data_IF_456301349769
#
_entry.id   IF_456301349769
#
_cell.length_a   1.000
_cell.length_b   1.000
_cell.length_c   1.000
_cell.angle_alpha   90.00
_cell.angle_beta   90.00
_cell.angle_gamma   90.00
#
_symmetry.space_group_name_H-M   'P 1'
#
loop_
_entity.id
_entity.type
_entity.pdbx_description
1 polymer ?
#
# COMPACT_ATOMS: atom_id res chain seq x y z
N UNK A 1 -1.08 -25.23 -0.73
CA UNK A 1 -2.17 -25.57 -0.59
C UNK A 1 -2.48 -26.00 -1.96
N UNK A 2 -3.64 -26.37 -2.27
CA UNK A 2 -3.65 -26.97 -3.70
C UNK A 2 -3.99 -25.74 -4.22
N UNK A 3 -3.30 -26.18 -5.89
CA UNK A 3 -3.71 -24.79 -6.54
C UNK A 3 -4.89 -24.31 -7.04
N UNK A 4 -5.55 -23.13 -6.74
CA UNK A 4 -7.05 -22.54 -6.99
C UNK A 4 -6.88 -22.11 -8.26
N UNK A 5 -7.73 -22.10 -8.99
CA UNK A 5 -7.88 -21.98 -10.73
C UNK A 5 -9.09 -20.47 -10.47
N UNK A 6 -8.77 -19.60 -10.84
CA UNK A 6 -9.74 -18.17 -10.96
C UNK A 6 -11.49 -18.49 -10.87
N UNK A 7 -11.54 -19.97 -11.72
CA UNK A 7 -12.85 -20.04 -11.87
C UNK A 7 -14.09 -20.38 -10.07
N UNK A 8 -12.79 -21.09 -9.25
CA UNK A 8 -13.36 -21.01 -7.96
C UNK A 8 -13.09 -19.82 -6.82
N UNK A 9 -12.85 -18.59 -8.00
CA UNK A 9 -13.59 -17.53 -6.90
C UNK A 9 -14.82 -17.33 -7.25
N UNK A 10 -15.40 -17.92 -8.10
CA UNK A 10 -16.88 -17.82 -8.42
C UNK A 10 -17.83 -18.59 -7.01
N UNK A 11 -17.12 -19.70 -5.83
CA UNK A 11 -17.44 -19.80 -4.95
C UNK A 11 -17.63 -19.21 -3.45
N UNK A 12 -16.97 -18.62 -3.53
CA UNK A 12 -16.62 -17.35 -2.44
C UNK A 12 -17.68 -16.65 -2.04
N UNK A 13 -18.35 -17.00 -0.57
CA UNK A 13 -19.47 -15.99 -0.43
C UNK A 13 -19.49 -14.68 -0.48
N UNK A 14 -18.67 -13.98 -1.59
CA UNK A 14 -18.65 -11.99 -0.87
C UNK A 14 -17.86 -11.96 -2.75
N UNK A 15 -18.36 -10.28 -2.59
CA UNK A 15 -17.65 -9.45 -3.71
C UNK A 15 -16.75 -10.08 -4.59
N UNK A 16 -16.53 -10.14 -5.44
CA UNK A 16 -14.63 -10.43 -5.83
C UNK A 16 -14.36 -9.75 -7.33
N UNK A 17 -13.06 -9.07 -7.24
CA UNK A 17 -12.55 -7.83 -8.69
C UNK A 17 -11.31 -8.78 -8.44
N UNK A 18 -11.25 -9.26 -9.87
CA UNK A 18 -9.64 -9.12 -10.62
C UNK A 18 -9.75 -8.60 -11.72
N UNK A 19 -8.72 -8.29 -11.98
CA UNK A 19 -7.85 -7.71 -12.98
C UNK A 19 -6.29 -8.04 -13.16
N UNK A 20 -6.45 -8.92 -14.78
CA UNK A 20 -5.05 -9.10 -15.13
C UNK A 20 -4.08 -8.82 -16.72
N UNK A 21 -3.11 -8.25 -16.59
CA UNK A 21 -2.55 -8.20 -17.85
C UNK A 21 -1.20 -8.62 -18.08
N UNK A 22 -0.83 -9.52 -19.05
CA UNK A 22 0.13 -10.02 -19.79
C UNK A 22 0.72 -9.32 -20.73
N UNK A 23 1.54 -8.45 -20.21
CA UNK A 23 2.56 -7.74 -21.36
C UNK A 23 3.17 -8.70 -22.25
N UNK A 24 3.71 -9.38 -22.31
CA UNK A 24 4.59 -10.39 -22.94
C UNK A 24 3.47 -10.80 -23.95
N UNK A 25 2.73 -11.50 -24.02
CA UNK A 25 1.30 -11.95 -24.32
C UNK A 25 0.54 -10.72 -24.87
N UNK A 26 0.74 -9.49 -25.15
CA UNK A 26 -0.69 -8.84 -24.88
C UNK A 26 -2.16 -9.11 -24.40
N UNK A 27 -2.30 -9.57 -23.09
CA UNK A 27 -3.39 -10.61 -22.91
C UNK A 27 -3.68 -10.15 -21.61
N UNK A 28 -5.09 -9.56 -21.63
CA UNK A 28 -6.17 -8.94 -20.50
C UNK A 28 -7.12 -10.32 -19.97
N UNK A 29 -6.82 -10.29 -18.61
CA UNK A 29 -8.51 -11.07 -18.52
C UNK A 29 -8.77 -9.71 -17.15
N UNK A 30 -9.98 -10.47 -17.09
CA UNK A 30 -11.04 -10.39 -15.70
C UNK A 30 -11.76 -11.14 -15.52
N UNK A 31 -12.18 -11.10 -13.51
CA UNK A 31 -12.79 -11.74 -13.12
C UNK A 31 -13.59 -11.16 -11.92
N UNK A 32 -14.93 -10.94 -12.42
CA UNK A 32 -15.83 -9.87 -11.45
C UNK A 32 -17.08 -11.28 -11.02
N UNK A 33 -17.32 -11.12 -9.86
CA UNK A 33 -18.33 -11.62 -9.33
C UNK A 33 -18.95 -11.69 -7.64
N UNK A 34 -20.30 -11.21 -7.68
CA UNK A 34 -20.86 -10.99 -6.31
C UNK A 34 -20.82 -9.95 -5.75
N UNK A 35 -20.79 -9.39 -4.67
CA UNK A 35 -20.68 -7.86 -4.61
C UNK A 35 -21.62 -6.84 -4.95
N UNK A 36 -21.18 -5.45 -4.21
CA UNK A 36 -22.38 -4.05 -4.43
C UNK A 36 -21.36 -2.86 -4.22
N UNK A 37 -21.17 -1.98 -4.56
CA UNK A 37 -21.04 -0.83 -4.69
C UNK A 37 -21.78 -0.09 -3.71
N UNK A 38 -21.46 0.97 -2.91
CA UNK A 38 -22.34 2.02 -2.10
C UNK A 38 -23.96 1.99 -2.75
N UNK A 39 -24.20 1.99 -4.02
CA UNK A 39 -25.18 2.05 -4.84
C UNK A 39 -26.33 0.97 -5.50
N UNK A 40 -25.63 -0.08 -4.48
CA UNK A 40 -26.44 -1.62 -5.33
C UNK A 40 -26.23 -1.95 -6.87
N UNK A 41 -25.05 -1.72 -6.97
CA UNK A 41 -24.88 -2.18 -9.03
C UNK A 41 -23.39 -3.20 -8.32
N UNK A 42 -23.45 -4.28 -9.39
CA UNK A 42 -22.60 -5.41 -9.17
C UNK A 42 -21.19 -4.39 -9.44
N UNK A 43 -20.22 -5.27 -8.81
CA UNK A 43 -18.94 -4.78 -9.07
C UNK A 43 -18.35 -4.95 -10.46
N UNK A 44 -17.31 -4.14 -10.42
CA UNK A 44 -16.64 -4.26 -12.48
C UNK A 44 -15.07 -4.04 -11.68
N UNK A 45 -14.22 -4.29 -12.56
CA UNK A 45 -12.99 -3.85 -12.83
C UNK A 45 -12.45 -2.46 -12.59
N UNK A 46 -13.96 -1.43 -12.89
CA UNK A 46 -13.60 -0.13 -12.79
C UNK A 46 -14.05 0.53 -11.44
N UNK A 47 -14.50 -0.30 -10.65
CA UNK A 47 -15.18 0.00 -9.10
C UNK A 47 -14.51 0.49 -8.61
N UNK A 48 -14.25 1.84 -7.92
CA UNK A 48 -13.16 2.35 -6.91
C UNK A 48 -13.44 1.38 -5.07
N UNK A 49 -12.22 1.08 -5.08
CA UNK A 49 -12.37 0.28 -3.33
C UNK A 49 -10.72 1.04 -2.54
N UNK A 50 -11.05 1.30 -1.42
CA UNK A 50 -10.25 1.32 -0.36
C UNK A 50 -8.71 0.47 -0.74
N UNK A 51 -7.74 0.68 -0.67
CA UNK A 51 -6.64 0.27 -1.14
C UNK A 51 -6.03 -0.32 -0.01
N UNK A 52 -5.99 0.27 0.73
CA UNK A 52 -5.45 -0.10 2.58
C UNK A 52 -3.37 0.04 1.78
N UNK A 53 -3.19 -0.88 2.59
CA UNK A 53 -1.54 -0.94 2.54
C UNK A 53 -1.13 -1.08 1.06
N UNK A 54 -1.93 -1.70 0.05
CA UNK A 54 -1.60 -1.42 -1.40
C UNK A 54 -1.56 0.02 -1.89
N UNK A 55 -1.62 1.08 -0.65
CA UNK A 55 -0.63 2.71 -0.90
C UNK A 55 0.36 2.13 -0.98
N UNK A 56 1.32 1.45 0.35
CA UNK A 56 2.71 2.05 0.66
C UNK A 56 3.69 2.13 -0.54
N UNK A 57 3.40 0.78 -1.30
CA UNK A 57 4.05 1.16 -2.67
C UNK A 57 4.18 2.28 -4.04
N UNK A 58 3.46 3.20 -3.46
CA UNK A 58 3.40 4.36 -4.23
C UNK A 58 3.86 5.57 -2.88
N UNK A 59 3.56 5.36 -2.03
CA UNK A 59 3.87 6.27 -1.31
C UNK A 59 5.86 6.00 -1.16
N UNK A 60 6.10 5.09 -1.11
CA UNK A 60 7.49 4.61 -1.49
C UNK A 60 8.15 5.15 -3.14
N UNK A 61 7.81 4.88 -4.13
CA UNK A 61 7.58 5.34 -5.47
C UNK A 61 7.59 6.78 -5.10
N UNK A 62 7.14 7.68 -4.22
CA UNK A 62 6.80 9.15 -4.67
C UNK A 62 7.83 9.61 -3.33
N UNK A 63 8.94 8.93 -2.50
CA UNK A 63 9.88 9.43 -1.71
C UNK A 63 11.03 8.68 -2.82
N UNK A 64 11.19 7.74 -3.72
CA UNK A 64 12.33 7.65 -4.88
C UNK A 64 12.44 8.58 -5.42
N UNK A 65 11.43 8.99 -6.23
CA UNK A 65 10.98 9.87 -7.35
C UNK A 65 11.54 11.51 -7.11
N UNK A 66 11.82 11.74 -5.23
CA UNK A 66 12.32 13.08 -4.84
C UNK A 66 13.44 12.58 -5.01
N UNK A 67 13.79 11.63 -4.27
CA UNK A 67 15.45 11.30 -3.85
C UNK A 67 16.22 10.93 -5.83
N UNK A 68 15.01 10.47 -6.62
CA UNK A 68 15.80 10.55 -8.03
C UNK A 68 16.00 11.95 -8.77
N UNK A 69 14.77 13.11 -7.86
CA UNK A 69 15.21 14.57 -8.30
C UNK A 69 15.97 15.45 -7.62
N UNK A 70 16.77 14.52 -6.97
CA UNK A 70 18.23 15.26 -5.56
C UNK A 70 17.36 16.08 -4.58
N UNK A 71 15.33 15.98 -4.57
CA UNK A 71 15.24 17.17 -3.56
C UNK A 71 15.54 16.26 -2.15
N UNK A 72 15.89 14.63 -1.77
CA UNK A 72 16.43 13.86 -0.49
C UNK A 72 17.63 12.93 -0.82
N UNK A 73 18.21 12.49 0.44
CA UNK A 73 18.85 11.12 -0.22
C UNK A 73 18.28 10.34 1.03
N UNK A 74 17.88 9.18 0.62
CA UNK A 74 16.75 7.88 1.54
C UNK A 74 17.90 7.50 2.37
N UNK A 75 19.62 7.67 2.52
CA UNK A 75 20.35 7.59 3.59
C UNK A 75 20.48 8.60 4.57
N UNK A 76 19.92 9.76 4.23
CA UNK A 76 19.78 10.46 5.56
C UNK A 76 18.95 10.13 6.55
N UNK A 77 19.22 11.13 7.57
CA UNK A 77 18.38 11.14 8.83
C UNK A 77 17.27 11.46 8.83
N UNK A 78 16.56 11.09 9.05
CA UNK A 78 14.59 11.25 9.35
C UNK A 78 14.33 12.99 9.91
N UNK A 79 15.33 13.01 11.08
CA UNK A 79 15.30 14.06 11.34
C UNK A 79 14.99 15.51 10.55
N UNK A 80 15.56 15.58 9.54
CA UNK A 80 15.91 16.79 8.79
C UNK A 80 14.81 16.78 7.92
N UNK A 81 14.54 15.74 7.93
CA UNK A 81 13.04 16.02 6.63
C UNK A 81 11.75 16.26 7.44
N UNK A 82 11.17 15.08 8.61
CA UNK A 82 10.53 15.41 9.24
C UNK A 82 9.68 16.30 9.88
N UNK A 83 8.53 16.99 10.29
CA UNK A 83 8.07 17.98 10.94
C UNK A 83 8.53 18.36 12.41
N UNK A 84 9.29 19.13 13.10
CA UNK A 84 9.91 19.27 14.58
C UNK A 84 9.17 18.79 15.35
N UNK A 85 7.65 19.12 15.42
CA UNK A 85 6.92 18.49 16.26
C UNK A 85 6.92 16.66 16.10
N UNK A 86 7.36 15.96 15.55
CA UNK A 86 7.37 14.54 14.71
C UNK A 86 8.53 14.22 15.63
N UNK A 87 9.39 15.10 15.20
CA UNK A 87 10.78 15.09 15.75
C UNK A 87 10.89 15.25 17.35
N UNK A 88 10.20 16.34 17.75
CA UNK A 88 9.85 16.38 19.27
C UNK A 88 9.63 15.16 19.71
N UNK A 89 8.41 14.59 19.23
CA UNK A 89 7.85 13.64 19.89
C UNK A 89 8.45 12.44 19.87
N UNK A 90 9.12 11.62 18.66
CA UNK A 90 9.96 10.20 18.60
C UNK A 90 11.37 10.80 19.69
N UNK A 91 11.71 11.56 19.81
CA UNK A 91 12.92 11.74 20.17
C UNK A 91 12.65 11.31 21.81
N UNK A 92 11.68 11.04 22.63
CA UNK A 92 11.27 11.14 23.70
C UNK A 92 11.49 9.30 23.50
N UNK A 93 11.41 8.70 22.22
CA UNK A 93 12.09 7.15 22.99
C UNK A 93 12.81 6.61 21.84
N UNK A 94 13.41 7.39 20.78
CA UNK A 94 14.37 7.21 20.12
C UNK A 94 15.26 8.26 19.41
N UNK A 95 16.26 7.64 19.08
CA UNK A 95 17.77 8.42 18.31
C UNK A 95 16.93 8.54 16.97
N UNK A 96 16.53 9.48 16.72
CA UNK A 96 16.02 10.20 15.54
C UNK A 96 17.01 10.06 14.60
N UNK A 97 18.09 11.21 15.24
CA UNK A 97 19.61 10.73 14.01
C UNK A 97 19.99 9.44 13.63
N UNK A 98 19.67 8.66 14.18
CA UNK A 98 20.02 7.11 13.77
C UNK A 98 19.00 6.62 12.79
N UNK A 99 17.65 6.89 12.31
CA UNK A 99 16.80 6.23 11.98
C UNK A 99 16.91 7.06 10.29
N UNK A 100 17.13 6.62 9.18
CA UNK A 100 17.39 6.63 8.18
C UNK A 100 15.79 6.52 6.90
N UNK A 101 15.55 7.42 6.44
CA UNK A 101 14.18 7.06 5.15
C UNK A 101 14.25 6.01 4.44
N UNK A 102 15.53 5.33 4.14
CA UNK A 102 15.25 4.21 4.22
C UNK A 102 15.03 3.34 4.95
N UNK A 103 15.25 3.35 6.40
CA UNK A 103 14.64 2.29 7.59
C UNK A 103 13.23 2.40 7.37
N UNK A 104 12.26 3.60 7.43
CA UNK A 104 11.25 3.96 7.03
C UNK A 104 10.64 2.93 5.90
N UNK A 105 11.13 3.22 4.78
CA UNK A 105 10.92 2.74 3.77
C UNK A 105 11.03 0.74 3.51
N UNK A 106 11.93 0.62 4.42
CA UNK A 106 12.19 -0.99 4.88
C UNK A 106 11.36 -1.56 5.78
N UNK A 107 10.75 -0.97 6.61
CA UNK A 107 10.23 -1.47 8.02
C UNK A 107 11.40 -2.24 8.53
N UNK A 108 12.63 -1.23 8.54
CA UNK A 108 13.91 -1.73 9.41
C UNK A 108 14.12 -0.30 10.23
N UNK A 109 13.21 0.66 10.89
CA UNK A 109 13.54 1.39 11.91
C UNK A 109 13.06 1.55 13.06
N UNK A 110 12.99 0.47 13.51
CA UNK A 110 12.66 -0.17 14.94
C UNK A 110 11.40 0.67 15.85
N UNK A 111 11.14 1.59 14.55
CA UNK A 111 9.68 1.78 15.26
C UNK A 111 8.49 0.73 15.02
N UNK A 112 7.62 0.78 15.84
CA UNK A 112 6.55 -0.07 16.15
C UNK A 112 5.43 0.20 15.36
N UNK A 113 4.21 -0.01 15.16
CA UNK A 113 2.95 0.19 14.46
C UNK A 113 1.97 0.67 15.44
N UNK A 114 1.64 2.11 14.92
CA UNK A 114 0.30 2.82 15.85
C UNK A 114 -0.11 1.90 15.57
N UNK A 115 -0.59 1.44 14.47
CA UNK A 115 -2.12 0.80 13.67
C UNK A 115 -2.40 -0.65 14.52
N UNK A 116 -1.92 -0.84 15.88
CA UNK A 116 -1.79 -1.96 16.80
C UNK A 116 -4.16 -2.49 17.16
N UNK A 117 -3.26 -4.03 17.61
CA UNK A 117 -5.23 -4.35 17.70
C UNK A 117 -5.94 -3.21 18.46
N UNK A 118 -5.07 -2.80 18.93
CA UNK A 118 -6.13 -1.71 20.07
C UNK A 118 -6.48 -0.70 19.19
N UNK A 119 -5.96 0.16 18.67
CA UNK A 119 -6.13 1.21 17.89
C UNK A 119 -7.57 0.93 16.71
N UNK A 120 -7.38 -0.45 15.95
CA UNK A 120 -8.20 -0.98 15.42
C UNK A 120 -9.65 -1.27 16.25
N UNK A 121 -9.45 -1.94 17.38
CA UNK A 121 -10.61 -2.26 18.27
C UNK A 121 -11.54 -0.61 18.64
N UNK A 122 -10.27 0.23 18.74
CA UNK A 122 -11.14 2.06 18.90
C UNK A 122 -11.58 2.63 18.09
N UNK A 123 -10.58 2.00 16.74
CA UNK A 123 -11.12 2.69 15.29
C UNK A 123 -13.35 1.79 15.47
N UNK A 124 -13.24 0.86 15.75
CA UNK A 124 -14.76 -0.20 15.47
C UNK A 124 -15.27 0.52 16.02
N UNK A 125 -15.03 0.72 17.48
CA UNK A 125 -15.74 1.48 18.08
C UNK A 125 -16.63 2.90 18.36
N UNK A 126 -15.58 3.56 17.38
CA UNK A 126 -16.14 5.03 16.98
C UNK A 126 -15.34 5.07 15.31
N UNK A 127 -16.70 4.40 14.54
CA UNK A 127 -16.20 4.44 13.56
C UNK A 127 -16.46 5.35 12.59
N UNK A 128 -17.40 6.54 13.14
CA UNK A 128 -17.21 7.91 12.75
C UNK A 128 -15.74 9.33 13.06
N UNK A 129 -14.87 8.66 14.07
CA UNK A 129 -14.32 9.57 14.34
C UNK A 129 -12.90 9.86 13.88
N UNK A 130 -12.78 10.93 13.31
CA UNK A 130 -11.75 11.60 12.46
C UNK A 130 -10.39 11.47 13.50
N UNK A 131 -9.46 10.36 13.14
CA UNK A 131 -7.91 10.47 13.32
C UNK A 131 -7.32 11.85 12.63
N UNK A 132 -6.83 12.53 13.26
CA UNK A 132 -5.31 13.05 12.80
C UNK A 132 -4.02 12.23 13.15
N UNK A 133 -3.46 12.53 12.13
CA UNK A 133 -1.68 12.55 11.86
C UNK A 133 -1.55 12.49 13.47
N UNK A 134 -1.26 13.19 13.74
CA UNK A 134 -0.26 14.03 15.25
C UNK A 134 -0.87 12.85 16.22
N UNK A 135 -2.20 13.08 16.48
CA UNK A 135 -2.91 12.36 17.27
C UNK A 135 -2.84 10.37 17.10
N UNK A 136 -2.19 10.22 15.75
CA UNK A 136 -1.89 8.55 15.68
C UNK A 136 -0.48 8.47 16.63
N UNK A 137 0.16 9.77 16.08
CA UNK A 137 1.11 9.47 16.63
C UNK A 137 2.02 9.54 17.62
N UNK A 138 0.97 10.76 18.71
CA UNK A 138 0.78 11.16 19.62
C UNK A 138 0.61 9.42 20.81
N UNK A 139 -0.39 9.17 20.25
CA UNK A 139 -1.02 8.14 20.85
C UNK A 139 0.32 6.72 21.00
N UNK A 140 0.93 6.63 19.63
CA UNK A 140 2.00 5.51 19.39
C UNK A 140 3.13 6.19 20.53
N UNK A 141 3.48 6.98 20.90
CA UNK A 141 4.88 7.27 21.35
C UNK A 141 4.28 7.43 23.14
N UNK A 142 2.87 6.96 23.30
CA UNK A 142 2.27 7.04 24.95
C UNK A 142 2.03 5.41 24.95
N UNK A 143 2.30 4.48 24.29
CA UNK A 143 3.03 3.00 24.28
C UNK A 143 4.18 2.63 24.51
N UNK A 144 4.22 1.98 26.26
CA UNK A 144 4.96 1.22 26.84
C UNK A 144 5.65 -0.44 25.83
N UNK A 145 6.32 -0.39 24.91
CA UNK A 145 7.11 -1.69 24.07
C UNK A 145 8.17 -1.70 24.17
N UNK A 146 8.81 -2.85 23.53
CA UNK A 146 9.98 -2.79 23.59
C UNK A 146 10.54 -1.89 22.47
N UNK A 147 12.03 -1.37 22.28
CA UNK A 147 12.82 -0.64 21.42
C UNK A 147 13.60 -1.31 20.58
N UNK A 148 13.73 -1.58 19.44
CA UNK A 148 14.85 -2.57 18.59
C UNK A 148 14.94 -0.74 17.76
N UNK A 149 16.92 -1.39 17.40
CA UNK A 149 17.64 -0.17 16.71
C UNK A 149 17.15 -0.31 15.19
N UNK A 150 17.69 0.59 14.69
CA UNK A 150 17.72 0.77 12.93
C UNK A 150 18.43 -0.35 12.79
N UNK A 151 17.81 -0.66 11.76
CA UNK A 151 18.18 -1.70 10.55
C UNK A 151 18.61 -3.47 11.60
N UNK A 152 17.77 -3.57 12.81
CA UNK A 152 17.97 -4.85 13.07
C UNK A 152 17.17 -5.81 12.70
N UNK A 153 16.04 -5.72 12.40
CA UNK A 153 14.76 -6.63 11.96
C UNK A 153 13.75 -5.75 10.89
N UNK A 154 13.37 -6.50 10.20
CA UNK A 154 11.70 -6.00 9.59
C UNK A 154 11.11 -6.17 10.74
N UNK A 155 10.36 -4.84 11.17
CA UNK A 155 9.10 -4.89 11.90
C UNK A 155 7.96 -3.93 10.66
N UNK A 156 6.87 -4.61 10.48
CA UNK A 156 5.87 -3.70 9.46
C UNK A 156 5.71 -2.82 10.39
N UNK A 157 4.95 -1.57 9.98
CA UNK A 157 4.96 -0.71 10.67
C UNK A 157 4.35 0.61 9.92
N UNK A 158 2.92 1.01 10.00
CA UNK A 158 2.47 1.92 9.37
C UNK A 158 3.01 3.43 9.47
N UNK A 159 3.50 3.45 11.16
CA UNK A 159 3.90 4.74 11.97
C UNK A 159 4.97 5.23 10.86
N UNK A 160 5.93 4.25 10.53
CA UNK A 160 7.03 4.77 9.61
C UNK A 160 6.56 5.77 7.84
N UNK A 161 5.41 4.83 7.22
CA UNK A 161 4.60 5.52 6.53
C UNK A 161 3.77 6.78 6.78
N UNK A 162 3.34 7.18 7.58
CA UNK A 162 3.12 8.19 8.85
C UNK A 162 4.13 9.43 8.03
N UNK A 163 5.30 9.00 8.68
CA UNK A 163 6.33 10.03 8.38
C UNK A 163 6.85 10.00 7.18
N UNK A 164 6.57 9.19 5.90
CA UNK A 164 6.74 9.25 4.85
C UNK A 164 6.07 9.91 4.15
N UNK A 165 4.75 10.16 4.61
CA UNK A 165 4.02 11.31 4.39
C UNK A 165 4.49 12.63 4.30
N UNK A 166 4.87 12.76 5.93
CA UNK A 166 4.97 14.33 6.02
C UNK A 166 6.26 14.55 5.49
N UNK A 167 7.21 13.59 5.33
CA UNK A 167 7.87 14.03 4.24
C UNK A 167 7.71 14.18 3.03
N UNK A 168 7.25 13.86 2.08
CA UNK A 168 6.44 14.10 0.64
C UNK A 168 5.80 15.05 0.82
N UNK A 169 4.72 15.40 2.03
CA UNK A 169 4.33 17.43 1.69
C UNK A 169 5.72 18.11 2.19
N UNK A 170 6.27 18.22 3.11
CA UNK A 170 7.22 19.13 2.90
C UNK A 170 7.88 19.13 2.35
N UNK A 171 8.86 18.00 1.16
CA UNK A 171 9.98 18.50 0.25
C UNK A 171 8.71 19.11 -0.74
N UNK A 172 7.44 18.74 -1.46
CA UNK A 172 6.72 19.24 -2.29
C UNK A 172 5.96 20.47 -2.06
N UNK A 173 5.98 21.04 -1.04
CA UNK A 173 4.64 21.81 -0.35
C UNK A 173 3.37 21.71 -1.08
N UNK A 174 3.22 20.47 -0.89
CA UNK A 174 1.36 20.13 -1.59
C UNK A 174 1.45 18.80 -0.69
N UNK A 175 -0.15 19.17 -0.49
CA UNK A 175 -0.92 17.89 -0.07
C UNK A 175 -0.40 16.83 -0.31
N UNK A 176 -0.72 15.92 0.57
CA UNK A 176 0.08 14.17 -0.10
C UNK A 176 -0.73 13.61 -1.02
N UNK A 177 -2.14 13.64 -1.39
CA UNK A 177 -3.07 12.83 -2.44
C UNK A 177 -2.12 14.06 -3.82
N UNK A 178 -1.76 15.05 -3.82
CA UNK A 178 -1.83 16.03 -4.71
C UNK A 178 -0.40 15.74 -5.23
N UNK A 179 0.90 15.69 -4.14
CA UNK A 179 1.98 15.68 -4.24
C UNK A 179 2.29 13.96 -4.58
N UNK A 180 1.55 13.02 -4.38
CA UNK A 180 1.68 11.50 -4.87
C UNK A 180 1.21 11.24 -6.32
N UNK A 181 0.41 12.12 -6.92
CA UNK A 181 -0.11 12.24 -8.00
C UNK A 181 0.57 13.23 -9.16
N UNK A 182 1.13 13.70 -8.77
CA UNK A 182 2.49 14.55 -9.67
C UNK A 182 3.49 14.02 -9.60
N UNK A 183 4.54 13.17 -8.87
CA UNK A 183 5.48 12.56 -8.69
C UNK A 183 4.98 11.24 -9.66
N UNK A 184 4.43 10.89 -9.44
CA UNK A 184 4.10 9.47 -9.69
C UNK A 184 2.90 9.36 -10.99
N UNK A 185 3.13 10.54 -11.94
CA UNK A 185 2.37 10.99 -12.95
C UNK A 185 0.77 10.38 -13.71
N UNK A 186 0.04 10.10 -12.79
CA UNK A 186 -1.42 9.17 -12.68
C UNK A 186 -2.09 9.57 -13.89
N UNK A 187 -1.90 10.90 -14.16
CA UNK A 187 -2.86 10.92 -15.49
C UNK A 187 -2.04 10.07 -17.12
N UNK A 188 -1.05 10.00 -17.14
CA UNK A 188 -0.49 9.56 -18.10
C UNK A 188 -0.11 7.89 -17.56
N UNK A 189 0.05 6.97 -16.56
CA UNK A 189 -0.04 5.93 -16.31
C UNK A 189 -1.54 5.11 -16.17
N UNK A 190 -2.64 6.16 -16.09
CA UNK A 190 -3.96 5.90 -16.48
C UNK A 190 -4.79 5.10 -15.10
N UNK A 191 -4.22 6.48 -14.05
CA UNK A 191 -4.52 6.25 -12.77
C UNK A 191 -5.17 7.15 -12.11
N UNK A 192 -5.88 8.19 -13.49
CA UNK A 192 -6.80 9.25 -13.14
C UNK A 192 -8.03 9.49 -12.30
N UNK A 193 -8.92 8.02 -12.35
CA UNK A 193 -10.12 8.46 -11.11
C UNK A 193 -9.47 8.06 -9.59
N UNK A 194 -7.85 7.52 -9.79
CA UNK A 194 -7.56 7.47 -8.01
C UNK A 194 -7.41 8.69 -7.38
N UNK A 195 -7.91 8.33 -5.91
CA UNK A 195 -8.06 10.12 -5.01
C UNK A 195 -7.41 9.38 -3.71
N UNK A 196 -6.90 10.16 -2.84
CA UNK A 196 -6.57 9.96 -1.27
C UNK A 196 -7.88 10.12 -0.68
N UNK A 197 -8.74 9.10 -0.16
CA UNK A 197 -10.42 9.55 0.10
C UNK A 197 -9.67 10.22 1.76
N UNK A 198 -10.37 11.55 1.80
CA UNK A 198 -10.79 12.85 2.99
C UNK A 198 -9.33 13.77 2.33
N UNK A 199 -8.25 13.37 2.23
CA UNK A 199 -7.09 14.33 1.81
C UNK A 199 -7.63 14.79 -0.08
N UNK A 200 -8.78 14.28 -0.78
CA UNK A 200 -8.67 14.79 -2.18
C UNK A 200 -10.41 14.79 -2.59
N UNK A 201 -10.74 15.83 -3.17
CA UNK A 201 -11.89 15.27 -3.84
C UNK A 201 -11.96 13.96 -4.28
N UNK A 202 -13.23 13.10 -4.55
CA UNK A 202 -13.25 12.20 -5.33
C UNK A 202 -12.83 13.00 -6.98
N UNK A 203 -12.15 12.26 -7.72
CA UNK A 203 -11.78 12.23 -9.05
C UNK A 203 -12.57 11.16 -10.06
N UNK A 204 -14.15 10.66 -9.59
CA UNK A 204 -14.97 10.40 -9.76
C UNK A 204 -16.40 10.00 -9.59
N UNK A 205 -17.29 9.97 -10.30
CA UNK A 205 -18.78 9.73 -9.75
C UNK A 205 -18.95 8.15 -9.24
N UNK A 206 -18.12 7.36 -9.86
CA UNK A 206 -18.55 5.78 -9.43
C UNK A 206 -18.65 5.71 -8.19
N UNK A 207 -19.31 5.20 -7.18
CA UNK A 207 -19.38 4.74 -5.99
C UNK A 207 -18.38 3.66 -5.70
N UNK A 208 -17.66 3.53 -4.68
CA UNK A 208 -17.12 2.94 -4.29
C UNK A 208 -17.26 1.30 -3.97
N UNK A 209 -16.76 0.02 -3.75
CA UNK A 209 -16.97 -0.66 -3.66
C UNK A 209 -17.20 -0.82 -1.69
N UNK A 210 -18.36 -1.54 -1.41
CA UNK A 210 -18.50 -2.15 0.22
C UNK A 210 -17.38 -2.61 0.73
N UNK A 211 -17.14 -2.66 1.97
CA UNK A 211 -16.19 -3.77 2.46
C UNK A 211 -16.65 -3.76 4.04
N UNK A 212 -16.08 -5.35 4.39
CA UNK A 212 -16.63 -6.02 5.25
C UNK A 212 -15.36 -6.78 5.84
N UNK A 213 -15.71 -6.84 7.32
CA UNK A 213 -14.78 -7.39 8.38
C UNK A 213 -15.89 -8.63 8.88
N UNK A 214 -15.56 -10.18 8.16
CA UNK A 214 -16.35 -11.02 8.54
C UNK A 214 -17.78 -10.40 8.35
N UNK A 215 -18.45 -10.43 9.54
CA UNK A 215 -19.91 -10.04 9.46
C UNK A 215 -20.29 -8.25 9.40
N UNK A 216 -19.02 -7.50 9.64
CA UNK A 216 -18.98 -6.61 10.51
C UNK A 216 -18.85 -5.56 8.67
N UNK A 217 -20.26 -4.58 8.82
CA UNK A 217 -19.86 -3.80 7.28
C UNK A 217 -18.78 -2.62 8.08
N UNK A 218 -17.42 -2.72 7.52
CA UNK A 218 -16.83 -1.64 7.80
C UNK A 218 -16.94 0.14 6.75
N UNK A 219 -18.04 -0.04 5.68
CA UNK A 219 -18.14 0.69 4.77
C UNK A 219 -17.71 2.16 5.10
N UNK A 220 -18.37 2.48 6.12
CA UNK A 220 -18.58 3.73 6.48
C UNK A 220 -17.39 4.02 7.74
N UNK A 221 -16.74 3.89 7.79
CA UNK A 221 -15.28 3.47 8.76
C UNK A 221 -14.84 4.97 8.00
N UNK A 222 -14.43 5.86 8.92
CA UNK A 222 -13.72 7.23 8.13
C UNK A 222 -12.24 7.20 7.92
N UNK A 223 -12.35 7.48 6.94
CA UNK A 223 -10.71 7.12 5.99
C UNK A 223 -9.95 7.63 7.04
N UNK A 224 -9.93 8.46 7.30
CA UNK A 224 -8.25 9.31 8.50
C UNK A 224 -7.79 7.83 9.32
N UNK A 225 -8.36 6.99 9.75
CA UNK A 225 -7.89 5.46 10.12
C UNK A 225 -6.35 5.15 9.46
N UNK A 226 -6.02 5.07 8.12
CA UNK A 226 -4.90 4.69 7.61
C UNK A 226 -4.18 5.97 6.79
N UNK A 227 -5.12 6.86 6.47
CA UNK A 227 -4.66 7.80 5.08
C UNK A 227 -3.50 8.44 4.92
N UNK A 228 -2.61 8.41 6.37
CA UNK A 228 -1.56 9.60 6.06
C UNK A 228 -0.20 8.74 5.67
N UNK A 229 -0.66 7.83 4.25
CA UNK A 229 1.10 7.35 3.75
C UNK A 229 1.03 5.82 3.62
N UNK A 230 0.15 5.68 4.50
CA UNK A 230 0.17 3.84 5.07
C UNK A 230 -1.04 3.21 4.09
N UNK A 231 -1.86 4.03 3.94
CA UNK A 231 -3.44 3.78 3.11
C UNK A 231 -4.03 4.74 2.71
N UNK A 232 -5.05 4.85 2.47
CA UNK A 232 -6.31 5.91 2.16
C UNK A 232 -6.42 6.06 0.62
N UNK A 233 -5.52 5.46 -0.59
CA UNK A 233 -5.65 5.88 -1.19
C UNK A 233 -7.50 5.15 -1.67
N UNK A 234 -7.94 5.26 -3.09
CA UNK A 234 -9.09 4.89 -3.57
C UNK A 234 -8.70 4.86 -5.04
N UNK A 235 -8.76 3.24 -5.41
CA UNK A 235 -8.65 2.91 -7.05
C UNK A 235 -9.26 1.68 -7.08
N UNK A 236 -9.45 1.26 -8.52
CA UNK A 236 -10.44 0.40 -9.10
C UNK A 236 -8.87 -0.83 -9.15
N UNK A 237 -9.38 -1.87 -9.15
CA UNK A 237 -8.05 -3.22 -9.10
C UNK A 237 -7.83 -3.21 -10.66
N UNK A 238 -8.24 -2.60 -11.89
CA UNK A 238 -7.48 -2.35 -13.03
C UNK A 238 -6.37 -1.21 -12.85
N UNK A 239 -6.89 -0.52 -12.32
CA UNK A 239 -5.79 1.01 -11.90
C UNK A 239 -4.42 0.85 -10.99
N UNK A 240 -4.88 -0.14 -9.88
CA UNK A 240 -3.66 -0.90 -8.84
C UNK A 240 -2.69 -1.70 -10.15
N UNK A 241 -3.16 -2.51 -11.01
CA UNK A 241 -2.47 -3.18 -11.61
C UNK A 241 -1.78 -2.77 -12.59
N UNK A 242 -2.07 -0.84 -13.59
CA UNK A 242 -1.94 -0.21 -14.67
C UNK A 242 -0.42 0.10 -13.47
N UNK A 243 -0.68 0.65 -12.75
CA UNK A 243 0.71 1.10 -11.45
C UNK A 243 1.55 0.27 -11.47
N UNK A 244 1.28 -1.07 -10.98
CA UNK A 244 2.46 -2.00 -10.81
C UNK A 244 3.15 -2.17 -12.05
N UNK A 245 2.36 -2.35 -13.11
CA UNK A 245 3.06 -2.35 -14.66
C UNK A 245 3.92 -1.30 -14.49
N UNK A 246 3.47 0.29 -14.70
CA UNK A 246 3.91 1.10 -14.72
C UNK A 246 5.22 1.32 -13.86
N UNK A 247 5.26 0.82 -12.81
CA UNK A 247 6.79 1.05 -11.54
C UNK A 247 7.73 -0.35 -12.55
N UNK A 248 7.33 -1.43 -12.55
CA UNK A 248 8.35 -2.28 -13.18
C UNK A 248 8.85 -2.20 -14.67
N UNK A 249 7.66 -1.19 -15.58
CA UNK A 249 8.26 -1.01 -16.93
C UNK A 249 9.11 0.57 -17.01
N UNK A 250 9.43 0.82 -15.94
CA UNK A 250 9.83 2.41 -16.11
C UNK A 250 9.38 3.18 -16.85
N UNK A 251 7.95 3.18 -16.31
CA UNK A 251 7.10 5.12 -16.56
C UNK A 251 6.96 5.42 -15.44
N UNK A 252 7.43 5.36 -13.93
CA UNK A 252 7.29 5.65 -12.69
C UNK A 252 8.73 6.65 -12.82
N UNK A 253 9.55 5.89 -12.58
CA UNK A 253 11.17 6.28 -12.64
C UNK A 253 11.89 6.99 -13.71
N UNK A 254 12.53 8.17 -13.68
CA UNK A 254 13.15 8.33 -14.89
C UNK A 254 14.54 7.23 -15.29
N UNK A 255 14.62 6.88 -13.88
CA UNK A 255 16.08 6.42 -14.11
C UNK A 255 15.72 4.98 -13.49
N UNK A 256 16.26 3.78 -14.47
CA UNK A 256 16.19 2.22 -13.81
C UNK A 256 17.23 1.84 -12.71
N UNK A 257 18.10 2.87 -12.62
CA UNK A 257 18.73 2.40 -11.36
C UNK A 257 17.93 2.71 -10.32
N UNK A 258 16.72 4.02 -9.87
CA UNK A 258 15.86 3.92 -9.04
C UNK A 258 14.97 2.56 -8.63
N UNK A 259 14.31 1.83 -9.67
CA UNK A 259 13.70 1.18 -9.26
C UNK A 259 14.64 -0.56 -8.88
N UNK A 260 15.60 -0.45 -9.44
CA UNK A 260 16.96 -1.38 -8.96
C UNK A 260 16.96 -0.79 -6.87
N UNK A 261 17.14 -0.18 -6.64
CA UNK A 261 17.38 0.66 -5.49
C UNK A 261 15.92 0.26 -4.90
N UNK A 262 15.12 0.97 -5.30
CA UNK A 262 13.91 -0.19 -4.56
C UNK A 262 13.31 -1.47 -4.64
N UNK A 263 14.02 -2.16 -5.26
CA UNK A 263 14.20 -3.48 -4.97
C UNK A 263 15.21 -4.24 -4.72
N UNK A 264 16.21 -3.46 -4.02
CA UNK A 264 17.73 -4.25 -3.29
C UNK A 264 16.90 -4.69 -2.01
N UNK A 265 17.40 -5.90 -1.85
CA UNK A 265 17.32 -6.42 -0.23
C UNK A 265 18.13 -5.65 0.71
N UNK A 266 17.74 -5.25 1.47
CA UNK A 266 18.70 -4.75 2.60
C UNK A 266 19.25 -5.80 3.40
N UNK A 267 20.09 -5.60 4.71
CA UNK A 267 21.18 -6.59 5.37
C UNK A 267 20.29 -6.90 6.82
N UNK A 268 19.57 -6.27 7.45
CA UNK A 268 18.51 -6.53 8.31
C UNK A 268 18.16 -8.17 8.21
N UNK A 269 17.31 -8.70 9.74
CA UNK A 269 16.67 -9.63 9.96
C UNK A 269 15.71 -9.70 9.36
N UNK A 270 14.74 -10.69 8.53
CA UNK A 270 13.55 -10.64 7.49
C UNK A 270 14.03 -9.98 6.09
N UNK A 271 14.80 -9.02 5.48
CA UNK A 271 14.70 -8.11 4.24
C UNK A 271 14.62 -9.17 3.00
N UNK A 272 14.69 -10.45 3.04
CA UNK A 272 14.04 -11.37 2.46
C UNK A 272 12.63 -10.94 1.64
N UNK A 273 11.76 -10.94 2.58
CA UNK A 273 10.61 -10.25 2.65
C UNK A 273 10.12 -9.26 2.01
N UNK A 274 11.10 -8.24 2.11
CA UNK A 274 10.88 -6.71 1.68
C UNK A 274 11.66 -6.25 1.23
N UNK A 275 11.33 -4.80 0.79
CA UNK A 275 12.26 -4.32 -0.15
C UNK A 275 11.46 -3.04 0.08
N UNK A 276 12.27 -1.62 -0.78
CA UNK A 276 11.45 -0.27 -0.32
C UNK A 276 10.08 -0.08 -0.83
N UNK A 277 8.76 -0.62 -0.18
CA UNK A 277 7.50 -0.58 -0.35
C UNK A 277 7.32 -1.64 -0.73
N UNK A 278 7.75 -3.06 -1.16
CA UNK A 278 7.50 -4.07 -1.99
C UNK A 278 7.64 -5.08 -1.45
N UNK A 279 6.76 -6.27 -1.12
CA UNK A 279 6.84 -7.25 -0.42
C UNK A 279 7.61 -8.09 -1.50
N UNK A 280 8.26 -9.16 -1.73
CA UNK A 280 8.91 -9.89 -2.40
C UNK A 280 8.64 -11.70 -1.63
N UNK A 281 8.66 -12.50 -2.87
CA UNK A 281 8.79 -13.80 -2.14
C UNK A 281 8.58 -14.67 -3.46
N UNK A 282 9.55 -16.12 -3.82
CA UNK A 282 9.54 -17.10 -4.31
C UNK A 282 8.14 -18.03 -4.20
N UNK A 283 7.47 -18.47 -5.16
CA UNK A 283 6.52 -19.40 -4.67
C UNK A 283 6.88 -20.31 -6.26
N UNK A 284 7.18 -21.54 -6.56
CA UNK A 284 7.28 -22.50 -7.20
C UNK A 284 8.57 -22.26 -8.41
N UNK A 285 9.06 -21.48 -7.25
CA UNK A 285 10.72 -21.08 -7.71
C UNK A 285 10.50 -19.66 -8.52
N UNK A 286 9.61 -19.03 -9.12
CA UNK A 286 9.32 -17.80 -9.41
C UNK A 286 9.30 -16.80 -8.19
N UNK A 287 9.86 -15.16 -8.74
CA UNK A 287 10.11 -14.50 -7.71
C UNK A 287 8.66 -13.36 -7.94
N UNK A 288 8.06 -13.20 -6.97
CA UNK A 288 6.78 -12.23 -7.29
C UNK A 288 7.20 -10.99 -6.13
N UNK A 289 7.10 -10.08 -7.29
CA UNK A 289 6.66 -8.52 -5.82
C UNK A 289 5.55 -8.31 -5.80
N UNK A 290 4.93 -7.75 -4.83
CA UNK A 290 3.60 -7.81 -4.35
C UNK A 290 3.16 -6.76 -2.82
N UNK A 291 2.28 -6.11 -2.90
CA UNK A 291 1.48 -5.86 -1.54
C UNK A 291 0.15 -6.29 -1.35
N UNK A 292 -0.25 -6.02 0.15
CA UNK A 292 -1.51 -6.64 0.41
C UNK A 292 -2.22 -5.43 1.18
N UNK A 293 -3.54 -5.42 0.99
CA UNK A 293 -3.75 -4.47 1.83
C UNK A 293 -5.44 -4.87 2.76
N UNK A 294 -5.50 -4.25 3.77
CA UNK A 294 -5.80 -4.93 5.03
C UNK A 294 -7.35 -5.16 4.23
N UNK A 295 -8.07 -4.39 3.83
CA UNK A 295 -9.62 -3.98 3.54
C UNK A 295 -9.93 -5.14 1.77
N UNK A 296 -9.10 -6.36 2.10
CA UNK A 296 -8.99 -7.31 1.60
C UNK A 296 -8.19 -7.47 -0.19
N UNK A 297 -7.87 -6.28 -0.42
CA UNK A 297 -7.13 -5.98 -2.05
C UNK A 297 -5.79 -6.46 -1.78
N UNK A 298 -5.50 -7.24 -3.05
CA UNK A 298 -3.82 -7.56 -3.39
C UNK A 298 -2.97 -6.79 -4.66
N UNK A 299 -2.00 -7.11 -5.08
CA UNK A 299 -0.95 -6.38 -6.38
C UNK A 299 0.11 -7.06 -6.55
N UNK A 300 -0.12 -7.50 -7.18
CA UNK A 300 1.43 -8.59 -7.84
C UNK A 300 1.94 -8.45 -9.08
N UNK A 301 3.43 -8.42 -9.25
CA UNK A 301 4.07 -8.59 -10.27
C UNK A 301 4.74 -9.77 -10.83
N UNK A 302 4.53 -10.52 -11.45
CA UNK A 302 5.50 -11.68 -12.18
C UNK A 302 6.75 -11.06 -12.78
N UNK A 303 7.54 -10.92 -12.74
CA UNK A 303 8.96 -10.01 -13.58
C UNK A 303 9.45 -11.07 -15.05
N UNK A 304 9.29 -12.61 -15.14
CA UNK A 304 9.66 -13.32 -16.40
C UNK A 304 8.26 -13.27 -17.50
N UNK A 305 7.46 -12.84 -17.30
CA UNK A 305 6.23 -12.95 -18.08
C UNK A 305 5.58 -11.68 -18.21
N UNK A 306 6.18 -11.10 -17.16
CA UNK A 306 5.72 -9.16 -17.09
C UNK A 306 4.45 -8.92 -16.64
N UNK A 307 3.49 -10.21 -16.37
CA UNK A 307 2.18 -10.47 -15.45
C UNK A 307 2.02 -9.24 -14.33
N UNK A 308 0.84 -8.32 -14.57
CA UNK A 308 0.67 -7.85 -13.39
C UNK A 308 -1.00 -8.46 -13.25
N UNK A 309 -1.09 -8.28 -11.26
CA UNK A 309 -2.55 -8.78 -11.19
C UNK A 309 -2.99 -7.96 -10.41
N UNK A 310 -4.06 -7.47 -9.78
CA UNK A 310 -4.89 -6.67 -8.99
C UNK A 310 -6.52 -6.66 -8.76
N UNK A 311 -6.53 -7.54 -7.52
CA UNK A 311 -7.76 -8.08 -7.16
C UNK A 311 -8.10 -7.34 -5.85
N UNK A 312 -9.48 -8.14 -5.19
CA UNK A 312 -10.39 -7.75 -3.99
C UNK A 312 -11.22 -8.55 -4.01
N UNK A 313 -11.01 -8.53 -2.79
CA UNK A 313 -12.41 -8.92 -1.62
C UNK A 313 -13.21 -8.11 -0.61
N UNK A 314 -14.86 -8.16 -1.12
CA UNK A 314 -15.61 -6.80 -0.26
C UNK A 314 -15.32 -7.63 1.50
N UNK A 315 -15.19 -9.05 1.24
CA UNK A 315 -15.02 -9.43 2.99
C UNK A 315 -13.54 -9.76 3.12
N UNK A 316 -12.74 -8.92 3.69
CA UNK A 316 -11.50 -9.39 4.02
C UNK A 316 -10.85 -10.72 4.79
N UNK A 317 -12.07 -11.81 4.87
CA UNK A 317 -11.58 -12.65 5.76
C UNK A 317 -11.15 -13.91 4.21
N UNK A 318 -11.96 -13.47 3.27
CA UNK A 318 -11.90 -14.30 2.28
C UNK A 318 -10.12 -13.68 1.16
N UNK A 319 -9.94 -13.22 1.72
CA UNK A 319 -8.37 -12.38 1.09
C UNK A 319 -7.14 -13.81 0.64
N UNK A 320 -7.57 -14.41 1.62
CA UNK A 320 -6.41 -15.80 1.33
C UNK A 320 -6.69 -16.43 0.34
N UNK A 321 -7.80 -16.81 -0.33
CA UNK A 321 -8.62 -17.35 -1.48
C UNK A 321 -8.25 -16.66 -2.86
N UNK A 322 -8.04 -15.58 -2.72
CA UNK A 322 -7.56 -14.35 -3.72
C UNK A 322 -6.70 -14.66 -3.53
N UNK A 323 -5.21 -14.62 -3.00
CA UNK A 323 -4.10 -14.95 -2.81
C UNK A 323 -3.61 -16.18 -3.35
N UNK A 324 -4.38 -17.16 -3.29
CA UNK A 324 -3.82 -18.08 -3.53
C UNK A 324 -4.28 -18.81 -5.09
N UNK A 325 -5.26 -17.98 -5.79
CA UNK A 325 -5.81 -17.94 -7.16
C UNK A 325 -4.65 -17.03 -7.61
N UNK A 326 -4.38 -15.90 -7.20
CA UNK A 326 -3.66 -15.18 -8.06
C UNK A 326 -2.16 -16.02 -8.13
N UNK A 327 -1.75 -16.59 -7.22
CA UNK A 327 -0.46 -16.99 -7.26
C UNK A 327 -0.49 -18.23 -8.13
N UNK A 328 -1.70 -19.14 -7.55
CA UNK A 328 -1.56 -20.08 -8.64
C UNK A 328 -1.86 -19.90 -10.35
N UNK A 329 -2.39 -18.64 -10.51
CA UNK A 329 -2.32 -17.75 -12.15
C UNK A 329 -1.03 -17.56 -12.44
N UNK A 330 -0.13 -16.65 -11.66
CA UNK A 330 1.16 -16.24 -11.88
C UNK A 330 2.33 -17.42 -11.71
N UNK A 331 2.32 -18.39 -11.56
CA UNK A 331 3.19 -19.85 -11.38
C UNK A 331 2.81 -21.13 -12.02
N UNK A 332 1.49 -21.16 -12.84
CA UNK A 332 1.33 -22.16 -13.62
C UNK A 332 2.21 -21.73 -14.83
N UNK A 333 3.36 -22.37 -14.90
CA UNK A 333 4.18 -23.09 -16.06
C UNK A 333 3.70 -23.81 -17.05
#
# INVERSE_FOLDING_TARGET
>A
MPDMSISQLTDLPCGVVLYYHNQRQNSVGSFCARGHDLVGNSLTIDTPLRIASNTKPFTAAAILRLAEMGALFIEDSISHYISPKFSQLLAQKYDIDAITIAHLLSHSSGLLDHADANYLKDVLKQPDYQWSRLEQIERYVQQDFPLFGPSEAFIYSDTGYILLGDIIERATRLPLGEAVRELLRFDEVGLKTAYWEYLEAPTTTEPRARQYLGKLDCTDVHPSMDTYGGGGLVMSSKQMALFFEALFTGKIFTSPETLNTMLRMGTHEGAEHYRLGIMAKKVNGITLYFHLGFWGSVAYYEPETQTCVAGFVDNRDERGMLINAVESLLTAQ
#
